data_IF_845340924727
#
_entry.id   IF_845340924727
#
_cell.length_a   1.000
_cell.length_b   1.000
_cell.length_c   1.000
_cell.angle_alpha   90.00
_cell.angle_beta   90.00
_cell.angle_gamma   90.00
#
_symmetry.space_group_name_H-M   'P 1'
#
loop_
_entity.id
_entity.type
_entity.pdbx_description
1 polymer ?
#
# COMPACT_ATOMS: atom_id res chain seq x y z
N UNK A 1 0.51 25.34 -17.57
CA UNK A 1 0.44 24.61 -16.12
C UNK A 1 1.90 23.84 -15.91
N UNK A 2 2.73 24.32 -14.68
CA UNK A 2 3.65 23.86 -14.51
C UNK A 2 3.82 22.30 -13.96
N UNK A 3 4.57 21.74 -14.38
CA UNK A 3 4.47 20.07 -14.56
C UNK A 3 4.44 19.98 -13.53
N UNK A 4 5.04 20.47 -12.17
CA UNK A 4 4.80 20.21 -10.65
C UNK A 4 3.55 20.16 -10.08
N UNK A 5 2.60 21.04 -10.77
CA UNK A 5 1.07 21.02 -10.26
C UNK A 5 0.51 19.87 -11.06
N UNK A 6 0.79 19.78 -12.27
CA UNK A 6 0.56 18.28 -13.07
C UNK A 6 1.00 17.26 -12.35
N UNK A 7 1.79 16.60 -11.80
CA UNK A 7 2.47 15.54 -11.17
C UNK A 7 1.64 15.67 -9.73
N UNK A 8 1.59 16.55 -8.58
CA UNK A 8 0.67 16.86 -7.69
C UNK A 8 -1.06 16.44 -7.44
N UNK A 9 -1.70 16.70 -9.34
CA UNK A 9 -2.66 16.20 -9.26
C UNK A 9 -2.77 15.18 -9.48
N UNK A 10 -2.14 14.24 -10.30
CA UNK A 10 -1.97 13.28 -10.61
C UNK A 10 -1.56 12.27 -9.24
N UNK A 11 -0.53 12.66 -8.28
CA UNK A 11 -0.21 11.88 -7.04
C UNK A 11 -2.02 11.91 -6.30
N UNK A 12 -2.06 13.17 -6.02
CA UNK A 12 -3.96 13.03 -5.70
C UNK A 12 -5.19 12.22 -5.92
N UNK A 13 -4.97 11.63 -7.76
CA UNK A 13 -5.43 10.83 -8.38
C UNK A 13 -5.62 9.63 -7.75
N UNK A 14 -4.30 9.54 -7.91
CA UNK A 14 -3.48 8.33 -7.34
C UNK A 14 -3.80 7.39 -6.10
N UNK A 15 -3.78 8.87 -4.65
CA UNK A 15 -4.13 8.39 -3.27
C UNK A 15 -5.75 8.29 -3.44
N UNK A 16 -6.63 9.02 -3.75
CA UNK A 16 -7.43 8.86 -4.04
C UNK A 16 -8.22 7.40 -4.59
N UNK A 17 -7.62 6.67 -5.24
CA UNK A 17 -8.04 5.31 -5.58
C UNK A 17 -7.28 4.05 -4.32
N UNK A 18 -6.20 4.82 -4.06
CA UNK A 18 -5.77 3.54 -2.16
C UNK A 18 -6.97 3.88 -1.28
N UNK A 19 -7.97 4.98 -1.02
CA UNK A 19 -8.80 5.33 -0.31
C UNK A 19 -10.03 4.55 -0.54
N UNK A 20 -9.89 3.74 -1.85
CA UNK A 20 -11.50 2.76 -1.78
C UNK A 20 -11.54 2.28 -0.73
N UNK A 21 -12.60 1.77 -0.38
CA UNK A 21 -13.28 1.38 0.97
C UNK A 21 -12.53 -0.58 0.30
N UNK A 22 -12.58 -0.94 1.65
CA UNK A 22 -12.56 -2.91 2.08
C UNK A 22 -14.10 -3.30 1.76
N UNK A 23 -13.62 -4.62 0.95
CA UNK A 23 -14.98 -4.95 0.83
C UNK A 23 -15.45 -5.69 1.98
N UNK A 24 -16.92 -5.48 2.51
CA UNK A 24 -17.37 -5.90 3.59
C UNK A 24 -17.23 -7.54 4.01
N UNK A 25 -16.90 -8.39 3.01
CA UNK A 25 -16.42 -9.73 2.83
C UNK A 25 -15.47 -9.96 3.84
N UNK A 26 -14.12 -9.10 3.17
CA UNK A 26 -13.02 -8.72 3.60
C UNK A 26 -12.56 -8.60 5.35
N UNK A 27 -13.79 -6.97 5.25
CA UNK A 27 -13.80 -6.76 6.74
C UNK A 27 -14.30 -7.83 8.06
N UNK A 28 -15.20 -8.39 7.28
CA UNK A 28 -16.22 -9.24 8.02
C UNK A 28 -15.07 -10.60 8.70
N UNK A 29 -14.34 -10.78 7.30
CA UNK A 29 -13.76 -12.35 7.39
C UNK A 29 -12.39 -12.19 8.34
N UNK A 30 -11.89 -10.43 8.54
CA UNK A 30 -10.55 -9.96 9.29
C UNK A 30 -11.06 -10.04 10.57
N UNK A 31 -12.10 -9.45 10.79
CA UNK A 31 -12.76 -9.15 12.06
C UNK A 31 -12.98 -10.87 13.26
N UNK A 32 -13.59 -11.76 11.94
CA UNK A 32 -13.44 -13.11 12.55
C UNK A 32 -12.61 -13.76 12.88
N UNK A 33 -11.06 -13.24 12.45
CA UNK A 33 -10.12 -14.11 13.45
C UNK A 33 -9.48 -13.65 14.49
N UNK A 34 -9.33 -12.19 15.03
CA UNK A 34 -9.60 -11.55 16.11
C UNK A 34 -10.70 -12.52 17.35
N UNK A 35 -10.21 -12.94 18.80
CA UNK A 35 -11.60 -12.80 19.71
C UNK A 35 -12.45 -11.97 19.72
N UNK A 36 -12.02 -10.76 19.45
CA UNK A 36 -12.80 -9.31 19.91
C UNK A 36 -13.96 -8.85 18.65
N UNK A 37 -13.74 -9.26 17.57
CA UNK A 37 -14.52 -9.45 16.57
C UNK A 37 -14.69 -7.97 16.56
N UNK A 38 -14.10 -6.88 16.12
CA UNK A 38 -14.00 -5.49 16.04
C UNK A 38 -13.54 -5.19 14.32
N UNK A 39 -15.08 -5.14 13.56
CA UNK A 39 -15.19 -4.86 12.31
C UNK A 39 -14.59 -3.44 12.14
N UNK A 40 -14.87 -2.59 12.97
CA UNK A 40 -14.44 -1.17 12.79
C UNK A 40 -12.85 -1.27 12.77
N UNK A 41 -12.01 -2.10 13.67
CA UNK A 41 -10.74 -2.06 13.44
C UNK A 41 -10.08 -2.72 12.40
N UNK A 42 -10.90 -3.68 12.00
CA UNK A 42 -10.83 -4.59 10.54
C UNK A 42 -10.60 -3.61 9.63
N UNK A 43 -11.79 -2.91 9.34
CA UNK A 43 -11.76 -1.89 8.21
C UNK A 43 -10.69 -1.46 8.15
N UNK A 44 -10.29 -0.56 9.66
CA UNK A 44 -9.44 0.75 9.18
C UNK A 44 -7.87 0.38 9.14
N UNK A 45 -7.83 -1.38 9.43
CA UNK A 45 -6.19 -1.65 9.72
C UNK A 45 -6.33 -2.19 7.90
N UNK A 46 -7.63 -2.93 7.44
CA UNK A 46 -7.33 -2.61 5.68
C UNK A 46 -7.26 -1.62 5.31
N UNK A 47 -8.07 -0.21 5.49
CA UNK A 47 -7.40 1.13 5.05
C UNK A 47 -5.85 1.49 5.07
N UNK A 48 -5.16 1.04 6.26
CA UNK A 48 -3.95 0.95 6.35
C UNK A 48 -3.28 0.54 5.65
N UNK A 49 -3.43 -1.01 5.47
CA UNK A 49 -2.58 -1.64 4.63
C UNK A 49 -3.12 -0.90 3.79
N UNK A 50 -4.15 -0.82 2.56
CA UNK A 50 -3.98 -0.72 1.13
C UNK A 50 -3.40 0.57 0.75
N UNK A 51 -3.27 2.00 1.86
CA UNK A 51 -2.34 3.05 1.63
C UNK A 51 -0.75 3.01 1.62
N UNK A 52 -0.57 1.92 2.81
CA UNK A 52 0.98 1.66 3.16
C UNK A 52 1.45 0.48 1.42
N UNK A 53 0.96 -0.21 1.39
CA UNK A 53 1.26 -1.30 0.17
C UNK A 53 0.64 -0.48 -1.09
N UNK A 54 0.18 0.63 -1.28
CA UNK A 54 0.01 1.96 -2.51
C UNK A 54 1.37 2.73 -2.35
N UNK A 55 1.60 3.05 -1.34
CA UNK A 55 3.45 3.70 -1.15
C UNK A 55 4.31 2.93 -1.94
N UNK A 56 4.38 1.95 -1.30
CA UNK A 56 5.36 0.84 -1.33
C UNK A 56 5.53 -0.11 -3.03
N UNK A 57 4.00 0.16 -3.45
CA UNK A 57 4.14 0.14 -5.01
C UNK A 57 4.43 1.36 -5.75
N UNK A 58 3.77 2.16 -5.42
CA UNK A 58 5.02 3.60 -6.48
C UNK A 58 6.29 3.79 -5.86
N UNK A 59 6.99 3.37 -4.94
CA UNK A 59 8.65 3.81 -4.26
C UNK A 59 8.82 2.32 -5.10
N UNK A 60 8.69 1.20 -5.66
CA UNK A 60 8.83 0.23 -6.26
C UNK A 60 8.88 0.66 -8.00
N UNK A 61 7.84 0.58 -8.24
CA UNK A 61 7.13 0.74 -9.97
C UNK A 61 7.20 2.04 -10.24
N UNK A 62 7.18 3.08 -9.77
CA UNK A 62 7.61 4.50 -10.51
C UNK A 62 9.16 4.56 -11.07
N UNK A 63 8.99 5.25 -11.93
CA UNK A 63 10.06 5.51 -13.25
C UNK A 63 11.00 6.80 -12.84
N UNK A 64 10.40 7.58 -11.54
CA UNK A 64 11.41 8.97 -11.23
C UNK A 64 11.46 8.77 -10.17
N UNK A 65 11.63 9.79 -9.17
CA UNK A 65 12.04 9.58 -7.69
C UNK A 65 11.12 10.88 -7.01
N UNK A 66 10.49 11.49 -8.09
CA UNK A 66 9.49 12.76 -7.56
C UNK A 66 8.25 12.46 -7.62
N UNK A 67 7.95 10.93 -8.31
CA UNK A 67 6.81 10.43 -8.45
C UNK A 67 6.36 9.86 -6.91
N UNK A 68 7.27 8.73 -6.95
CA UNK A 68 7.16 8.40 -5.02
C UNK A 68 7.17 9.49 -3.92
N UNK A 69 7.92 10.73 -3.72
CA UNK A 69 8.07 11.87 -3.01
C UNK A 69 6.51 12.65 -3.23
N UNK A 70 5.84 13.04 -4.75
CA UNK A 70 4.37 13.32 -4.56
C UNK A 70 3.56 12.46 -4.09
N UNK A 71 3.54 11.20 -4.07
CA UNK A 71 2.78 10.58 -3.70
C UNK A 71 2.46 10.16 -1.83
N UNK A 72 4.15 10.27 -1.26
CA UNK A 72 3.97 10.22 -0.01
C UNK A 72 3.24 11.59 0.75
N UNK A 73 3.50 12.77 -0.02
CA UNK A 73 3.24 13.69 0.45
C UNK A 73 1.44 14.18 0.15
N UNK A 74 1.08 13.64 -0.66
CA UNK A 74 -0.52 13.53 -1.27
C UNK A 74 -1.15 12.45 -0.15
N UNK A 75 -0.73 11.64 0.72
CA UNK A 75 -0.51 10.76 1.88
C UNK A 75 -0.85 11.59 3.04
N UNK A 76 -0.38 11.80 3.60
CA UNK A 76 -0.11 12.84 4.20
C UNK A 76 -1.45 14.29 4.22
N UNK A 77 -1.44 14.14 3.16
CA UNK A 77 -2.39 15.38 2.71
C UNK A 77 -3.58 14.57 3.07
N UNK A 78 -3.83 13.37 2.76
CA UNK A 78 -5.28 12.61 2.61
C UNK A 78 -5.41 12.06 3.87
N UNK A 79 -4.63 12.04 4.73
CA UNK A 79 -5.53 11.53 6.11
C UNK A 79 -5.37 12.87 7.11
N UNK A 80 -5.08 14.10 6.76
CA UNK A 80 -5.29 15.53 7.78
C UNK A 80 -6.99 15.74 6.92
N UNK A 81 -7.08 15.43 5.80
CA UNK A 81 -8.30 15.06 5.40
C UNK A 81 -9.28 14.11 5.09
N UNK A 82 -8.87 13.39 5.88
CA UNK A 82 -9.97 12.00 6.37
C UNK A 82 -11.14 12.32 7.24
N UNK A 83 -12.08 12.52 6.52
CA UNK A 83 -13.39 12.91 7.80
C UNK A 83 -13.85 11.81 8.63
N UNK A 84 -12.78 10.71 8.41
CA UNK A 84 -13.34 9.66 9.51
C UNK A 84 -12.07 9.94 11.16
N UNK A 85 -11.29 10.88 10.79
CA UNK A 85 -9.97 10.88 11.27
C UNK A 85 -10.58 12.43 12.23
N UNK A 86 -10.83 12.16 13.33
CA UNK A 86 -10.98 13.23 14.84
C UNK A 86 -10.03 14.33 14.16
N UNK A 87 -9.76 15.89 14.35
CA UNK A 87 -8.57 16.49 14.46
C UNK A 87 -7.51 16.64 15.61
N UNK A 88 -8.00 15.75 16.24
CA UNK A 88 -7.52 15.04 17.59
C UNK A 88 -6.73 14.56 17.69
N UNK A 89 -7.33 13.40 16.72
CA UNK A 89 -6.59 12.18 16.67
C UNK A 89 -5.67 12.14 15.20
N UNK A 90 -5.51 13.50 14.41
CA UNK A 90 -4.32 12.68 13.48
C UNK A 90 -3.13 12.95 13.83
N UNK A 91 -2.41 13.46 14.73
CA UNK A 91 -1.09 13.11 14.99
C UNK A 91 -0.95 11.61 15.60
N UNK A 92 -2.01 11.02 16.02
CA UNK A 92 -2.29 9.24 16.72
C UNK A 92 -2.15 8.69 15.35
N UNK A 93 -3.12 8.94 14.42
CA UNK A 93 -3.34 8.03 13.16
C UNK A 93 -2.12 7.88 11.89
N UNK A 94 -1.43 9.29 12.30
CA UNK A 94 0.00 9.68 11.40
C UNK A 94 1.02 8.80 12.02
N UNK A 95 1.01 8.36 13.07
CA UNK A 95 2.14 7.61 13.79
C UNK A 95 1.68 6.41 13.45
N UNK A 96 0.37 5.87 13.76
CA UNK A 96 -0.38 4.52 13.13
C UNK A 96 0.17 3.90 12.04
N UNK A 97 -0.27 5.26 10.80
CA UNK A 97 0.34 4.87 9.37
C UNK A 97 1.88 5.08 9.14
N UNK A 98 2.37 5.58 10.06
CA UNK A 98 3.83 5.20 9.78
C UNK A 98 4.42 4.18 10.22
N UNK A 99 3.84 3.95 11.53
CA UNK A 99 4.46 2.38 11.61
C UNK A 99 3.87 1.19 11.16
N UNK A 100 2.64 1.04 10.24
CA UNK A 100 2.26 -0.02 9.53
C UNK A 100 3.51 0.28 7.84
N UNK A 101 3.31 1.45 7.82
CA UNK A 101 4.32 1.52 5.96
C UNK A 101 5.92 0.98 6.62
N UNK A 102 6.09 1.08 7.73
CA UNK A 102 7.91 0.65 8.10
C UNK A 102 7.76 -1.08 7.80
N UNK A 103 6.42 -1.76 8.65
CA UNK A 103 6.60 -2.43 8.65
C UNK A 103 6.26 -3.55 7.57
N UNK A 104 5.42 -3.06 6.51
CA UNK A 104 5.02 -3.22 5.48
C UNK A 104 6.17 -3.40 4.65
N UNK A 105 7.28 -2.21 4.33
CA UNK A 105 8.64 -2.10 3.97
C UNK A 105 9.49 -2.86 4.07
N UNK A 106 9.42 -3.45 5.56
CA UNK A 106 10.42 -4.66 5.81
C UNK A 106 9.94 -5.90 5.63
N UNK A 107 8.51 -5.93 5.15
CA UNK A 107 8.12 -7.26 4.57
C UNK A 107 8.00 -7.29 3.03
N UNK A 108 8.39 -6.39 2.43
CA UNK A 108 8.60 -6.43 0.84
C UNK A 108 10.48 -6.81 1.23
N UNK A 109 11.16 -6.63 1.82
CA UNK A 109 12.61 -5.55 1.70
C UNK A 109 13.04 -6.91 1.60
N UNK A 110 12.47 -8.25 2.42
CA UNK A 110 13.20 -9.20 2.86
C UNK A 110 13.41 -10.19 1.65
N UNK A 111 14.27 -10.40 1.03
CA UNK A 111 14.69 -11.16 -0.04
C UNK A 111 15.48 -12.68 0.28
N UNK A 112 15.97 -12.39 1.54
CA UNK A 112 16.57 -14.42 1.99
C UNK A 112 15.83 -15.14 2.73
N UNK A 113 15.68 -16.30 2.03
CA UNK A 113 15.69 -17.56 3.27
C UNK A 113 14.49 -17.87 3.72
N UNK A 114 13.27 -17.04 3.41
CA UNK A 114 12.37 -17.60 3.81
C UNK A 114 11.10 -16.55 3.25
N UNK A 115 10.01 -17.58 3.51
CA UNK A 115 8.65 -17.41 2.99
C UNK A 115 8.61 -16.53 1.82
N UNK A 116 7.02 -17.23 0.66
CA UNK A 116 6.81 -16.25 0.05
C UNK A 116 6.12 -14.74 0.20
N UNK A 117 6.18 -14.29 -0.83
CA UNK A 117 5.98 -12.40 -0.16
C UNK A 117 4.78 -12.53 -0.03
N UNK A 118 3.51 -12.99 -0.88
CA UNK A 118 2.24 -13.13 -0.35
C UNK A 118 2.30 -13.37 1.53
N UNK A 119 2.99 -14.52 1.74
CA UNK A 119 2.72 -15.40 3.10
C UNK A 119 3.33 -14.43 4.41
N UNK A 120 4.49 -13.23 3.59
CA UNK A 120 5.06 -12.51 4.35
C UNK A 120 3.99 -10.94 4.36
N UNK A 121 3.81 -10.33 3.58
CA UNK A 121 2.67 -9.41 3.56
C UNK A 121 1.01 -9.84 4.61
N UNK A 122 0.36 -11.29 4.52
CA UNK A 122 -0.34 -11.86 5.04
C UNK A 122 0.15 -11.54 6.86
N UNK A 123 0.92 -12.51 7.17
CA UNK A 123 1.66 -11.94 8.63
C UNK A 123 1.60 -10.89 8.96
N UNK A 124 2.18 -9.80 8.45
CA UNK A 124 2.11 -8.64 8.65
C UNK A 124 0.67 -7.65 8.98
N UNK A 125 -0.50 -8.45 7.94
CA UNK A 125 -1.64 -7.94 7.81
C UNK A 125 -2.23 -8.39 9.50
N UNK A 126 -1.82 -9.90 9.78
CA UNK A 126 -2.65 -10.57 10.80
C UNK A 126 -1.89 -9.65 12.28
N UNK A 127 -0.45 -9.62 12.05
CA UNK A 127 -0.35 -8.59 12.98
C UNK A 127 -0.92 -8.04 13.99
N UNK A 128 -1.32 -6.70 12.81
CA UNK A 128 -1.84 -5.16 13.24
C UNK A 128 -3.53 -5.93 13.59
N UNK A 129 -4.13 -6.64 13.05
CA UNK A 129 -5.83 -6.71 13.12
C UNK A 129 -5.96 -8.32 14.34
N UNK A 130 -4.74 -9.49 14.86
CA UNK A 130 -4.89 -10.03 15.76
C UNK A 130 -4.44 -10.24 16.85
N UNK A 131 -4.53 -10.55 17.78
CA UNK A 131 -3.49 -10.66 19.30
C UNK A 131 -3.67 -12.53 19.37
N UNK A 132 -3.42 -13.10 18.07
CA UNK A 132 -2.90 -14.39 18.03
C UNK A 132 -1.62 -14.64 17.91
N UNK A 133 -0.48 -15.30 18.36
CA UNK A 133 0.52 -15.00 18.40
C UNK A 133 1.31 -15.78 17.42
N UNK A 134 0.11 -16.99 16.56
CA UNK A 134 0.37 -17.74 15.40
C UNK A 134 -0.26 -17.91 15.00
N UNK A 135 -0.92 -17.25 13.45
CA UNK A 135 -2.10 -17.33 12.44
C UNK A 135 -1.93 -18.72 12.14
N UNK A 136 -3.15 -19.46 11.74
CA UNK A 136 -3.12 -20.36 10.87
C UNK A 136 -2.92 -20.51 9.53
N UNK A 137 -1.78 -21.16 9.16
CA UNK A 137 -1.58 -20.93 7.01
C UNK A 137 -2.28 -20.67 6.16
N UNK A 138 -3.93 -20.59 6.31
CA UNK A 138 -5.21 -20.79 5.81
C UNK A 138 -5.59 -18.96 5.85
N UNK A 139 -5.19 -18.31 7.10
CA UNK A 139 -5.40 -17.05 7.32
C UNK A 139 -4.48 -16.00 6.72
N UNK A 140 -2.91 -16.82 6.71
CA UNK A 140 -1.78 -16.27 6.58
C UNK A 140 -2.26 -16.25 4.42
N UNK A 141 -2.72 -16.83 4.08
CA UNK A 141 -2.68 -17.29 2.34
C UNK A 141 -3.90 -15.94 2.01
N UNK A 142 -5.20 -16.33 2.83
CA UNK A 142 -6.38 -14.87 2.67
C UNK A 142 -5.71 -13.68 3.31
N UNK A 143 -5.25 -13.84 3.84
CA UNK A 143 -4.66 -12.24 4.13
C UNK A 143 -3.39 -11.75 3.31
N UNK A 144 -2.80 -12.61 2.60
CA UNK A 144 -1.58 -12.34 1.48
C UNK A 144 -2.24 -12.45 0.24
N UNK A 145 -3.32 -12.50 -0.39
CA UNK A 145 -3.94 -12.79 -0.97
C UNK A 145 -4.87 -11.20 -1.00
N UNK A 146 -5.36 -10.54 0.27
CA UNK A 146 -5.82 -9.33 0.14
C UNK A 146 -4.71 -8.30 -0.31
N UNK A 147 -3.93 -8.34 0.57
CA UNK A 147 -2.49 -7.52 0.48
C UNK A 147 -1.59 -7.13 -0.91
N UNK A 148 -1.83 -8.58 -1.60
CA UNK A 148 -1.11 -8.59 -3.14
C UNK A 148 -2.29 -7.77 -3.83
N UNK A 149 -3.62 -8.33 -3.84
CA UNK A 149 -4.97 -7.29 -4.16
C UNK A 149 -4.49 -6.23 -4.25
N UNK A 150 -3.90 -5.33 -3.30
CA UNK A 150 -3.89 -4.07 -2.87
C UNK A 150 -2.65 -3.48 -3.69
N UNK A 151 -1.75 -4.56 -3.36
CA UNK A 151 -0.25 -4.23 -4.84
C UNK A 151 -0.89 -4.01 -6.25
N UNK A 152 -1.07 -4.98 -6.39
CA UNK A 152 -1.67 -4.62 -7.88
C UNK A 152 -2.68 -3.54 -8.02
N UNK A 153 -3.93 -3.86 -7.33
CA UNK A 153 -4.49 -2.39 -7.86
C UNK A 153 -4.05 -1.25 -8.00
N UNK A 154 -2.99 -1.02 -6.88
CA UNK A 154 -2.16 -0.01 -6.98
C UNK A 154 -1.29 0.61 -8.01
N UNK A 155 -0.20 -0.69 -8.23
CA UNK A 155 0.65 -0.66 -9.77
C UNK A 155 -0.39 -0.13 -10.85
N UNK A 156 -1.57 -0.58 -10.92
CA UNK A 156 -2.60 -0.62 -11.93
C UNK A 156 -2.39 0.70 -11.99
N UNK A 157 -3.05 1.42 -10.90
CA UNK A 157 -3.31 2.58 -10.88
C UNK A 157 -2.21 3.73 -11.25
N UNK A 158 -1.02 3.22 -10.76
CA UNK A 158 0.19 3.90 -11.15
C UNK A 158 -0.12 4.01 -12.31
N UNK A 159 0.45 3.26 -13.10
CA UNK A 159 0.23 2.50 -14.36
C UNK A 159 -0.57 3.66 -15.19
N UNK A 160 -1.58 3.50 -15.12
CA UNK A 160 -2.42 4.42 -15.61
C UNK A 160 -2.30 6.23 -15.56
N UNK A 161 -2.05 6.19 -14.49
CA UNK A 161 -1.89 7.70 -14.04
C UNK A 161 -0.70 8.19 -14.61
N UNK A 162 0.43 7.37 -14.41
CA UNK A 162 2.04 7.93 -14.89
C UNK A 162 2.26 7.72 -15.58
N UNK A 163 1.67 6.72 -16.48
CA UNK A 163 2.36 5.83 -17.95
C UNK A 163 3.11 4.54 -17.32
N UNK A 164 3.71 3.87 -18.89
CA UNK A 164 4.61 2.80 -18.78
C UNK A 164 6.12 3.53 -19.20
N UNK A 165 7.11 2.99 -18.52
CA UNK A 165 8.04 3.03 -19.18
C UNK A 165 8.13 2.66 -20.66
N UNK A 166 7.96 3.69 -21.48
CA UNK A 166 8.28 3.21 -23.36
C UNK A 166 10.06 3.28 -23.02
N UNK A 167 10.58 2.45 -23.29
CA UNK A 167 11.73 2.55 -24.53
C UNK A 167 11.37 3.35 -25.19
N UNK A 168 11.94 4.28 -26.20
CA UNK A 168 12.29 4.97 -27.21
C UNK A 168 12.19 3.41 -28.22
N UNK A 169 11.14 3.89 -29.54
CA UNK A 169 11.09 2.21 -30.12
C UNK A 169 12.49 1.93 -30.85
N UNK A 170 13.63 2.95 -30.40
CA UNK A 170 14.88 2.99 -31.51
C UNK A 170 16.24 2.08 -30.56
N UNK A 171 15.69 2.02 -29.10
CA UNK A 171 16.78 1.24 -28.38
C UNK A 171 16.03 -0.22 -28.09
N UNK A 172 16.93 -1.07 -28.27
CA UNK A 172 16.44 -2.76 -28.23
C UNK A 172 16.90 -2.53 -26.74
N UNK A 173 16.02 -3.79 -25.54
CA UNK A 173 16.36 -3.72 -24.38
C UNK A 173 17.42 -4.27 -24.16
N UNK A 174 18.47 -4.82 -24.68
CA UNK A 174 19.63 -5.30 -24.57
C UNK A 174 20.79 -4.18 -24.40
N UNK A 175 20.26 -2.99 -25.50
CA UNK A 175 21.16 -1.73 -25.21
C UNK A 175 21.06 -0.80 -24.02
N UNK A 176 20.08 -0.59 -23.28
CA UNK A 176 19.54 -0.04 -22.36
C UNK A 176 20.56 -0.81 -21.07
N UNK A 177 21.33 -1.61 -20.98
CA UNK A 177 21.88 -2.37 -19.53
C UNK A 177 23.22 -1.80 -19.77
N UNK A 178 23.88 -1.24 -21.07
CA UNK A 178 25.30 -1.17 -21.10
C UNK A 178 25.44 0.32 -21.10
N UNK A 179 24.42 1.15 -20.67
CA UNK A 179 25.01 2.44 -20.37
C UNK A 179 24.80 2.92 -19.17
N UNK A 180 25.32 2.10 -17.99
CA UNK A 180 25.46 1.97 -16.72
C UNK A 180 27.04 1.51 -16.62
#
# INVERSE_FOLDING_TARGET
MSQRRALRGKARKYVRTLHTEPTEADVAWLASIDPGGDEDHAAWELRYARLALGVLAAERDALDDSVPAAISHAVTESLSSDRRIAAAMLPLAERQFGSRLAIYRDAVARRHGGDPLDQRLGRTLLEFTSHVEVPDQRAVDRAGEIAQGYMRTASTALLNLFGRASLPDDVRPSEAYQAL
#
